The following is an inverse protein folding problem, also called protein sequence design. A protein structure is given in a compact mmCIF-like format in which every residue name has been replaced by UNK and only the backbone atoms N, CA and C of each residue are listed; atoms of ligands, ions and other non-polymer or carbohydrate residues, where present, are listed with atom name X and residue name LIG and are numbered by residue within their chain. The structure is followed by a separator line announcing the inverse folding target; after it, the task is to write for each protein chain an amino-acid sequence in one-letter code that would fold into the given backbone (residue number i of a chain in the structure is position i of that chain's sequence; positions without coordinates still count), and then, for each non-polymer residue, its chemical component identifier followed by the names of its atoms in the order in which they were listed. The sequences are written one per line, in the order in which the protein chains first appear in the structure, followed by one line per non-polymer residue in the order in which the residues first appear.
data_IF_833041832936
#
_entry.id   IF_833041832936
#
_cell.length_a   1.000
_cell.length_b   1.000
_cell.length_c   1.000
_cell.angle_alpha   90.00
_cell.angle_beta   90.00
_cell.angle_gamma   90.00
#
_symmetry.space_group_name_H-M   'P 1'
#
loop_
_entity.id
_entity.type
_entity.pdbx_description
1 polymer ?
#
# COMPACT_ATOMS: atom_id res chain seq x y z
N UNK A 1 99.93 3.63 -47.34
CA UNK A 1 100.89 1.95 -46.99
C UNK A 1 100.31 1.24 -46.45
N UNK A 2 100.14 0.15 -46.94
CA UNK A 2 100.06 -1.31 -46.64
C UNK A 2 98.73 -2.02 -45.79
N UNK A 3 97.70 -2.43 -46.87
CA UNK A 3 96.98 -3.99 -47.05
C UNK A 3 97.20 -4.73 -45.46
N UNK A 4 96.16 -5.76 -45.26
CA UNK A 4 95.66 -6.66 -46.18
C UNK A 4 94.17 -7.68 -45.28
N UNK A 5 93.26 -8.11 -45.83
CA UNK A 5 92.97 -9.44 -45.72
C UNK A 5 92.89 -10.23 -44.72
N UNK A 6 91.48 -10.82 -44.45
CA UNK A 6 91.41 -11.96 -43.54
C UNK A 6 89.47 -12.30 -43.70
N UNK A 7 89.51 -13.15 -44.87
CA UNK A 7 88.22 -13.82 -44.79
C UNK A 7 87.93 -14.68 -43.08
N UNK A 8 86.73 -14.79 -42.89
CA UNK A 8 86.00 -15.92 -42.47
C UNK A 8 84.54 -16.30 -42.14
N UNK A 9 83.66 -16.78 -43.11
CA UNK A 9 82.27 -17.35 -42.49
C UNK A 9 82.18 -17.75 -41.52
N UNK A 10 81.23 -17.51 -40.64
CA UNK A 10 80.83 -18.49 -40.08
C UNK A 10 79.39 -18.65 -40.06
N UNK A 11 78.90 -19.25 -40.57
CA UNK A 11 76.87 -19.87 -40.31
C UNK A 11 77.03 -19.93 -38.56
N UNK A 12 75.35 -19.18 -38.65
CA UNK A 12 74.64 -19.21 -37.42
C UNK A 12 73.72 -20.19 -37.42
N UNK A 13 72.96 -20.94 -37.10
CA UNK A 13 71.89 -20.99 -36.88
C UNK A 13 70.73 -20.77 -37.73
N UNK A 14 69.97 -21.12 -38.58
CA UNK A 14 68.79 -20.06 -38.94
C UNK A 14 67.56 -20.44 -37.96
N UNK A 15 67.34 -20.16 -36.51
CA UNK A 15 65.97 -19.72 -35.85
C UNK A 15 64.98 -19.49 -36.58
N UNK A 16 63.88 -20.84 -37.00
CA UNK A 16 62.76 -20.70 -37.37
C UNK A 16 61.94 -20.20 -36.47
N UNK A 17 61.48 -19.03 -36.70
CA UNK A 17 60.04 -18.36 -36.35
C UNK A 17 58.69 -18.74 -36.64
N UNK A 18 58.18 -19.47 -36.01
CA UNK A 18 56.34 -20.16 -36.17
C UNK A 18 55.84 -19.06 -36.78
N UNK A 19 55.60 -18.92 -37.73
CA UNK A 19 54.60 -17.70 -39.04
C UNK A 19 53.31 -17.30 -38.18
N UNK A 20 53.16 -16.15 -37.11
CA UNK A 20 52.18 -15.17 -36.96
C UNK A 20 51.44 -15.16 -37.60
N UNK A 21 51.27 -15.66 -39.01
CA UNK A 21 49.69 -15.65 -39.47
C UNK A 21 49.06 -17.34 -39.01
N UNK A 22 49.61 -17.66 -39.08
CA UNK A 22 49.00 -19.60 -38.74
C UNK A 22 48.37 -19.44 -37.25
N UNK A 23 48.90 -18.31 -36.32
CA UNK A 23 48.45 -18.16 -34.90
C UNK A 23 47.44 -17.32 -34.99
N UNK A 24 47.27 -16.09 -35.88
CA UNK A 24 45.85 -15.24 -36.11
C UNK A 24 44.95 -15.65 -36.79
N UNK A 25 45.21 -16.98 -37.44
CA UNK A 25 43.74 -17.33 -38.30
C UNK A 25 43.22 -18.45 -38.03
N UNK A 26 44.12 -19.28 -36.21
CA UNK A 26 43.48 -20.21 -35.15
C UNK A 26 42.33 -19.44 -34.79
N UNK A 27 42.94 -17.96 -33.71
CA UNK A 27 42.47 -17.25 -32.72
C UNK A 27 40.85 -16.50 -33.85
N UNK A 28 41.10 -16.08 -34.94
CA UNK A 28 40.29 -16.03 -35.74
C UNK A 28 38.78 -16.81 -35.71
N UNK A 29 39.34 -18.37 -35.90
CA UNK A 29 38.80 -19.61 -36.34
C UNK A 29 37.76 -19.58 -34.87
N UNK A 30 38.18 -19.69 -33.48
CA UNK A 30 37.97 -20.24 -32.44
C UNK A 30 36.97 -18.95 -32.24
N UNK A 31 37.53 -17.63 -32.35
CA UNK A 31 36.09 -16.20 -32.38
C UNK A 31 35.27 -16.48 -32.93
N UNK A 32 35.14 -16.75 -34.21
CA UNK A 32 34.15 -17.37 -35.26
C UNK A 32 33.18 -18.22 -34.61
N UNK A 33 33.53 -19.69 -34.39
CA UNK A 33 32.89 -20.68 -33.61
C UNK A 33 32.47 -20.44 -32.29
N UNK A 34 33.27 -19.92 -31.48
CA UNK A 34 32.11 -18.81 -30.19
C UNK A 34 31.35 -18.24 -30.14
N UNK A 35 31.20 -17.54 -31.56
CA UNK A 35 30.12 -16.45 -31.73
C UNK A 35 29.03 -17.10 -32.45
N UNK A 36 29.59 -18.29 -33.57
CA UNK A 36 28.44 -18.86 -33.84
C UNK A 36 27.12 -19.79 -33.27
N UNK A 37 28.19 -20.35 -32.08
CA UNK A 37 27.78 -21.10 -30.78
C UNK A 37 26.72 -20.17 -30.05
N UNK A 38 27.04 -18.92 -30.01
CA UNK A 38 26.38 -17.92 -29.16
C UNK A 38 24.88 -17.47 -29.74
N UNK A 39 25.10 -17.30 -31.02
CA UNK A 39 24.05 -16.91 -31.80
C UNK A 39 22.74 -18.05 -31.89
N UNK A 40 23.26 -19.17 -31.86
CA UNK A 40 22.66 -20.42 -32.37
C UNK A 40 21.91 -20.84 -30.45
N UNK A 41 22.63 -20.77 -29.65
CA UNK A 41 22.07 -20.87 -28.05
C UNK A 41 20.96 -19.17 -28.25
N UNK A 42 21.45 -18.33 -28.37
CA UNK A 42 19.97 -17.47 -28.22
C UNK A 42 19.32 -17.60 -29.48
N UNK A 43 19.31 -18.25 -30.51
CA UNK A 43 18.12 -18.21 -31.36
C UNK A 43 17.37 -19.61 -30.80
N UNK A 44 17.78 -20.75 -29.98
CA UNK A 44 16.99 -21.78 -29.22
C UNK A 44 16.40 -21.33 -28.31
N UNK A 45 17.27 -20.31 -27.37
CA UNK A 45 16.40 -19.73 -26.44
C UNK A 45 15.21 -18.97 -26.64
N UNK A 46 15.34 -18.40 -27.56
CA UNK A 46 14.15 -17.88 -28.34
C UNK A 46 12.90 -18.32 -28.78
N UNK A 47 13.25 -19.52 -29.59
CA UNK A 47 12.57 -20.45 -29.84
C UNK A 47 11.46 -21.01 -28.87
N UNK A 48 12.26 -21.67 -27.61
CA UNK A 48 12.06 -22.20 -26.26
C UNK A 48 11.07 -21.39 -26.05
N UNK A 49 11.39 -19.81 -25.96
CA UNK A 49 10.26 -19.26 -25.27
C UNK A 49 8.89 -18.78 -26.43
N UNK A 50 9.40 -19.06 -27.51
CA UNK A 50 8.23 -18.61 -28.40
C UNK A 50 7.06 -20.21 -28.45
N UNK A 51 7.87 -21.46 -28.44
CA UNK A 51 7.21 -22.52 -27.97
C UNK A 51 6.50 -22.41 -26.75
N UNK A 52 6.91 -22.27 -25.33
CA UNK A 52 6.61 -21.97 -24.54
C UNK A 52 5.01 -21.19 -24.21
N UNK A 53 4.92 -19.79 -25.04
CA UNK A 53 4.03 -19.26 -25.13
C UNK A 53 2.86 -19.65 -26.09
N UNK A 54 3.50 -21.05 -27.21
CA UNK A 54 2.27 -21.40 -28.23
C UNK A 54 1.88 -22.69 -27.60
N UNK A 55 1.81 -22.53 -25.80
CA UNK A 55 1.24 -23.51 -25.84
C UNK A 55 -0.27 -23.79 -24.87
N UNK A 56 -0.76 -22.47 -24.74
CA UNK A 56 -2.20 -22.29 -24.26
C UNK A 56 -2.81 -21.38 -25.45
N UNK A 57 -3.85 -21.89 -25.44
CA UNK A 57 -4.94 -21.19 -26.91
C UNK A 57 -5.02 -19.83 -26.08
N UNK A 58 -5.42 -18.85 -27.25
CA UNK A 58 -5.67 -17.23 -27.21
C UNK A 58 -6.94 -17.33 -26.00
N UNK A 59 -7.72 -18.43 -25.73
CA UNK A 59 -9.23 -18.00 -25.08
C UNK A 59 -8.38 -18.41 -23.54
N UNK A 60 -7.50 -19.57 -23.54
CA UNK A 60 -6.94 -19.97 -22.48
C UNK A 60 -6.62 -18.95 -21.38
N UNK A 61 -5.55 -18.01 -22.48
CA UNK A 61 -4.86 -17.06 -22.00
C UNK A 61 -5.71 -15.53 -21.32
N UNK A 62 -6.75 -15.55 -22.41
CA UNK A 62 -7.57 -14.16 -21.84
C UNK A 62 -8.73 -14.88 -20.85
N UNK A 63 -9.57 -16.05 -20.47
CA UNK A 63 -9.45 -16.80 -19.27
C UNK A 63 -8.63 -16.86 -18.38
N UNK A 64 -7.00 -16.77 -18.45
CA UNK A 64 -6.69 -16.58 -17.27
C UNK A 64 -6.03 -14.88 -16.78
N UNK A 65 -6.10 -13.99 -17.33
CA UNK A 65 -6.38 -12.37 -17.79
C UNK A 65 -7.69 -12.56 -16.62
N UNK A 66 -8.56 -12.38 -16.96
CA UNK A 66 -9.60 -12.48 -16.72
C UNK A 66 -9.98 -13.15 -15.12
N UNK A 67 -9.40 -14.01 -14.67
CA UNK A 67 -9.44 -14.70 -13.39
C UNK A 67 -8.21 -14.10 -12.49
N UNK A 68 -6.69 -13.34 -12.97
CA UNK A 68 -5.71 -12.47 -12.37
C UNK A 68 -6.68 -11.71 -11.58
N UNK A 69 -7.47 -11.21 -12.85
CA UNK A 69 -8.44 -9.45 -12.58
C UNK A 69 -9.19 -9.62 -11.72
N UNK A 70 -10.18 -10.64 -11.62
CA UNK A 70 -11.02 -11.46 -10.51
C UNK A 70 -10.40 -11.64 -8.91
N UNK A 71 -9.66 -12.21 -9.24
CA UNK A 71 -8.20 -12.21 -8.05
C UNK A 71 -8.18 -10.99 -7.13
N UNK A 72 -7.90 -9.68 -8.04
CA UNK A 72 -7.16 -8.98 -7.65
C UNK A 72 -8.13 -7.86 -7.16
N UNK A 73 -9.41 -7.99 -8.01
CA UNK A 73 -10.47 -6.77 -7.68
C UNK A 73 -11.25 -7.84 -5.94
N UNK A 74 -11.31 -9.04 -6.05
CA UNK A 74 -11.64 -9.78 -4.38
C UNK A 74 -10.32 -9.33 -3.21
N UNK A 75 -9.03 -9.59 -3.69
CA UNK A 75 -8.26 -9.43 -2.77
C UNK A 75 -8.16 -7.43 -2.21
N UNK A 76 -8.50 -6.43 -3.12
CA UNK A 76 -8.79 -4.69 -3.23
C UNK A 76 -10.02 -4.85 -2.08
N UNK A 77 -11.10 -5.21 -2.28
CA UNK A 77 -12.28 -5.02 -1.67
C UNK A 77 -12.82 -5.97 -0.28
N UNK A 78 -11.82 -7.23 -0.66
CA UNK A 78 -11.93 -8.13 0.68
C UNK A 78 -11.01 -7.75 1.67
N UNK A 79 -10.02 -6.86 1.45
CA UNK A 79 -8.85 -6.82 2.42
C UNK A 79 -8.36 -5.19 2.07
N UNK A 80 -8.56 -4.58 0.98
CA UNK A 80 -8.15 -2.87 1.40
C UNK A 80 -8.92 -1.79 1.38
N UNK A 81 -10.26 -2.03 0.75
CA UNK A 81 -11.06 -1.09 0.39
C UNK A 81 -12.73 -1.70 1.11
N UNK A 82 -13.06 -1.52 2.37
CA UNK A 82 -14.73 -1.60 3.17
C UNK A 82 -15.49 -0.35 2.26
N UNK A 83 -16.72 -0.71 2.21
CA UNK A 83 -17.98 -0.43 1.51
C UNK A 83 -19.34 -0.18 2.34
N UNK A 84 -19.66 0.18 3.00
CA UNK A 84 -21.00 0.15 3.91
C UNK A 84 -21.94 1.27 3.75
N UNK A 85 -23.16 0.82 4.49
CA UNK A 85 -24.04 2.46 4.37
C UNK A 85 -24.19 2.93 5.52
N UNK A 86 -24.27 4.11 5.44
CA UNK A 86 -24.91 4.80 6.76
C UNK A 86 -26.52 4.44 7.19
N UNK A 87 -26.34 3.77 8.33
CA UNK A 87 -27.46 2.77 9.08
C UNK A 87 -28.42 4.30 9.57
N UNK A 88 -28.00 5.48 10.11
CA UNK A 88 -28.68 6.16 11.28
C UNK A 88 -28.52 7.67 10.50
N UNK A 89 -29.13 8.42 11.37
CA UNK A 89 -28.95 9.99 10.84
C UNK A 89 -27.70 10.72 11.76
N UNK A 90 -26.94 9.71 12.42
CA UNK A 90 -25.99 10.16 13.55
C UNK A 90 -24.69 11.01 13.49
N UNK A 91 -24.68 10.75 12.01
CA UNK A 91 -23.11 11.90 11.26
C UNK A 91 -23.82 13.03 10.41
N UNK A 92 -25.22 13.69 10.83
CA UNK A 92 -25.95 14.36 10.14
C UNK A 92 -25.56 15.79 10.81
N UNK A 93 -25.27 17.07 10.13
CA UNK A 93 -25.74 16.99 9.04
C UNK A 93 -24.91 16.66 7.49
N UNK A 94 -23.67 15.78 8.07
CA UNK A 94 -22.33 15.73 6.88
C UNK A 94 -22.57 14.66 6.50
N UNK A 95 -23.69 13.61 6.83
CA UNK A 95 -23.61 12.34 6.34
C UNK A 95 -25.06 11.88 6.33
N UNK A 96 -25.63 11.28 6.19
CA UNK A 96 -26.92 11.20 5.68
C UNK A 96 -27.24 9.65 6.02
N UNK A 97 -28.57 9.47 6.29
CA UNK A 97 -29.22 7.40 6.53
C UNK A 97 -28.88 7.33 5.26
N UNK A 98 -28.54 6.28 4.92
CA UNK A 98 -28.47 5.82 3.16
C UNK A 98 -27.10 6.39 2.64
N UNK A 99 -26.56 7.11 3.13
CA UNK A 99 -25.49 7.74 2.24
C UNK A 99 -24.39 5.97 2.34
N UNK A 100 -23.69 5.62 1.72
CA UNK A 100 -22.45 4.74 0.88
C UNK A 100 -21.29 5.37 1.44
N UNK A 101 -21.05 4.86 2.23
CA UNK A 101 -19.14 5.34 2.72
C UNK A 101 -18.42 4.28 2.10
N UNK A 102 -17.12 4.78 2.13
CA UNK A 102 -15.85 3.74 1.12
C UNK A 102 -14.96 3.90 2.27
N UNK A 103 -14.53 3.49 2.78
CA UNK A 103 -13.60 3.16 3.79
C UNK A 103 -12.02 2.67 4.04
N UNK A 104 -10.99 3.23 4.09
CA UNK A 104 -9.43 2.10 3.69
C UNK A 104 -9.26 1.36 5.26
N UNK A 105 -9.04 -0.07 5.02
CA UNK A 105 -9.11 -1.08 5.64
C UNK A 105 -7.61 -0.66 6.35
N UNK A 106 -6.75 -0.79 6.09
CA UNK A 106 -5.19 -1.18 6.48
C UNK A 106 -5.08 0.24 6.77
N UNK A 107 -5.53 1.21 6.93
CA UNK A 107 -5.26 2.35 7.99
C UNK A 107 -5.85 2.38 9.28
N UNK A 108 -5.34 2.08 10.44
CA UNK A 108 -5.66 1.97 11.76
C UNK A 108 -4.89 2.61 12.89
N UNK A 109 -4.42 3.97 12.53
CA UNK A 109 -3.79 4.86 13.27
C UNK A 109 -4.74 5.70 12.84
N UNK A 110 -5.86 6.03 13.20
CA UNK A 110 -6.51 6.99 12.62
C UNK A 110 -6.25 8.43 13.47
N UNK A 111 -6.70 9.71 12.96
CA UNK A 111 -6.31 11.11 13.36
C UNK A 111 -7.46 11.82 14.09
N UNK A 112 -7.14 12.83 14.49
CA UNK A 112 -8.32 13.69 15.25
C UNK A 112 -8.74 14.37 14.20
N UNK A 113 -10.21 14.34 14.34
CA UNK A 113 -11.42 14.82 13.37
C UNK A 113 -11.54 13.57 11.75
N UNK A 114 -10.58 12.45 11.87
CA UNK A 114 -10.89 11.21 11.13
C UNK A 114 -12.43 10.95 11.33
N UNK A 115 -12.85 10.79 10.09
CA UNK A 115 -14.22 9.90 10.14
C UNK A 115 -13.95 8.28 9.76
N UNK A 116 -14.32 7.63 10.69
CA UNK A 116 -14.09 5.92 11.23
C UNK A 116 -15.34 5.00 10.99
N UNK A 117 -15.02 3.82 10.57
CA UNK A 117 -16.13 3.10 10.53
C UNK A 117 -15.37 1.61 11.89
N UNK A 118 -16.03 1.50 13.28
CA UNK A 118 -15.85 0.70 14.16
C UNK A 118 -16.84 -0.08 14.80
N UNK A 119 -16.06 -1.03 15.27
CA UNK A 119 -17.20 -2.15 15.38
C UNK A 119 -16.85 -2.46 17.12
N UNK A 120 -18.11 -2.23 17.62
CA UNK A 120 -18.52 -2.44 19.04
C UNK A 120 -19.71 -3.29 19.68
N UNK A 121 -19.31 -4.23 20.51
CA UNK A 121 -20.58 -4.93 20.82
C UNK A 121 -21.42 -5.91 19.55
N UNK A 122 -20.68 -6.43 18.72
CA UNK A 122 -20.89 -6.62 17.36
C UNK A 122 -21.85 -5.72 16.58
N UNK A 123 -21.90 -4.49 16.61
CA UNK A 123 -22.24 -3.48 16.11
C UNK A 123 -21.77 -2.75 15.67
N UNK A 124 -22.00 -2.48 13.95
CA UNK A 124 -20.98 -1.43 13.34
C UNK A 124 -21.37 0.34 13.22
N UNK A 125 -20.54 0.72 13.57
CA UNK A 125 -21.15 2.51 13.97
C UNK A 125 -20.44 2.67 13.39
N UNK A 126 -20.50 4.44 13.08
CA UNK A 126 -19.76 5.37 12.23
C UNK A 126 -19.25 6.85 13.44
N UNK A 127 -18.11 7.40 12.82
CA UNK A 127 -18.47 8.15 13.99
C UNK A 127 -16.88 9.33 13.58
N UNK A 128 -16.71 10.27 14.24
CA UNK A 128 -15.84 10.90 14.29
C UNK A 128 -14.67 10.56 15.43
N UNK A 129 -13.41 10.73 14.62
CA UNK A 129 -12.21 10.63 16.28
C UNK A 129 -12.12 12.08 17.01
N UNK A 130 -12.05 12.64 18.08
CA UNK A 130 -12.50 13.81 18.59
C UNK A 130 -11.08 13.68 19.09
N UNK A 131 -10.11 12.28 19.66
CA UNK A 131 -8.69 12.03 20.60
C UNK A 131 -8.22 10.92 20.26
N UNK A 132 -7.05 11.19 20.05
CA UNK A 132 -6.69 9.87 20.21
C UNK A 132 -5.27 9.68 20.89
N UNK A 133 -4.65 8.23 21.38
CA UNK A 133 -3.62 7.48 21.91
C UNK A 133 -2.78 8.93 22.38
N UNK A 134 -2.66 9.04 24.24
CA UNK A 134 -1.93 10.00 24.90
C UNK A 134 -2.63 11.31 25.19
N UNK A 135 -3.79 11.82 24.36
CA UNK A 135 -4.56 12.53 24.69
C UNK A 135 -5.47 12.41 25.91
N UNK A 136 -5.75 13.50 26.75
CA UNK A 136 -6.76 13.69 27.69
C UNK A 136 -8.02 14.41 27.35
N UNK A 137 -8.97 13.87 27.22
CA UNK A 137 -10.34 14.50 27.07
C UNK A 137 -11.09 14.79 28.25
N UNK A 138 -11.89 15.95 28.53
CA UNK A 138 -12.76 16.40 29.44
C UNK A 138 -14.18 16.90 28.52
N UNK A 139 -15.56 16.74 28.86
CA UNK A 139 -16.80 17.07 28.30
C UNK A 139 -17.31 17.53 29.67
N UNK A 140 -17.46 19.00 29.51
CA UNK A 140 -17.95 19.92 31.01
C UNK A 140 -19.64 19.82 31.07
N UNK A 141 -19.57 20.25 32.45
CA UNK A 141 -21.59 20.27 31.89
C UNK A 141 -22.31 21.42 31.30
N UNK A 142 -21.33 21.90 30.99
CA UNK A 142 -21.57 22.97 30.16
C UNK A 142 -21.84 23.00 28.53
N UNK A 143 -21.33 21.76 28.09
CA UNK A 143 -21.11 21.27 26.61
C UNK A 143 -20.20 21.55 25.53
N UNK A 144 -19.00 21.79 26.73
CA UNK A 144 -17.05 22.24 26.04
C UNK A 144 -16.67 21.08 26.32
N UNK A 145 -15.94 20.42 25.16
CA UNK A 145 -15.10 19.50 24.59
C UNK A 145 -13.62 20.24 24.85
N UNK A 146 -12.81 19.40 25.93
CA UNK A 146 -11.72 19.92 26.04
C UNK A 146 -10.98 18.82 25.83
N UNK A 147 -9.46 19.07 24.89
CA UNK A 147 -8.85 18.21 24.85
C UNK A 147 -6.96 18.91 25.31
N UNK A 148 -6.21 17.90 25.77
CA UNK A 148 -4.89 18.67 26.45
C UNK A 148 -5.30 20.12 27.14
N UNK A 149 -6.43 19.95 27.80
CA UNK A 149 -6.63 21.15 28.09
C UNK A 149 -6.89 22.51 27.87
N UNK A 150 -7.42 22.46 26.64
CA UNK A 150 -7.94 23.74 25.20
C UNK A 150 -9.52 22.74 25.25
N UNK A 151 -10.00 24.19 24.66
CA UNK A 151 -11.81 23.90 24.27
C UNK A 151 -11.40 23.59 23.15
N UNK A 152 -11.89 22.60 22.16
CA UNK A 152 -11.90 22.33 21.03
C UNK A 152 -13.22 23.23 20.61
N UNK A 153 -12.74 23.58 19.32
CA UNK A 153 -13.80 24.57 18.48
C UNK A 153 -14.07 23.62 17.31
N UNK A 154 -15.33 23.34 17.52
CA UNK A 154 -16.20 22.25 16.62
C UNK A 154 -17.14 23.47 15.43
N UNK A 155 -16.45 23.69 14.64
CA UNK A 155 -17.34 24.20 13.20
C UNK A 155 -18.23 23.88 12.47
N UNK A 156 -18.33 22.69 12.76
CA UNK A 156 -19.43 21.57 11.89
C UNK A 156 -20.35 21.25 12.78
N UNK A 157 -19.89 20.88 13.82
CA UNK A 157 -21.34 20.45 15.07
C UNK A 157 -21.78 21.62 15.65
N UNK A 158 -23.25 21.42 15.71
CA UNK A 158 -24.60 21.89 15.66
C UNK A 158 -25.29 21.89 17.28
N UNK A 159 -24.77 20.93 17.45
CA UNK A 159 -25.28 20.81 18.96
C UNK A 159 -24.23 20.46 20.19
N UNK A 160 -25.02 21.12 20.90
CA UNK A 160 -24.04 20.83 22.63
C UNK A 160 -23.69 19.59 22.64
N UNK A 161 -22.81 19.36 23.28
CA UNK A 161 -21.77 17.78 23.66
C UNK A 161 -22.36 18.03 25.38
N UNK A 162 -22.89 17.36 25.79
CA UNK A 162 -22.74 16.60 27.04
C UNK A 162 -22.41 15.00 27.52
N UNK A 163 -22.10 15.28 28.58
CA UNK A 163 -21.38 14.33 29.19
C UNK A 163 -22.61 13.25 29.54
N UNK A 164 -22.48 11.78 29.42
CA UNK A 164 -23.51 10.82 29.32
C UNK A 164 -23.28 10.54 30.82
N UNK A 165 -24.05 10.98 32.29
CA UNK A 165 -23.39 10.28 33.32
C UNK A 165 -23.92 8.84 33.69
N UNK A 166 -23.12 8.44 34.35
CA UNK A 166 -22.74 7.21 34.98
C UNK A 166 -21.91 6.16 34.18
N UNK A 167 -21.44 6.18 32.56
CA UNK A 167 -20.68 5.64 31.56
C UNK A 167 -19.36 6.06 31.70
N UNK A 168 -18.87 7.29 30.61
CA UNK A 168 -17.46 7.31 30.84
C UNK A 168 -17.23 8.63 32.16
N UNK A 169 -16.20 8.31 32.52
CA UNK A 169 -15.51 9.47 33.70
C UNK A 169 -14.52 10.31 33.03
N UNK A 170 -14.82 11.59 33.05
CA UNK A 170 -14.04 12.42 32.87
C UNK A 170 -12.97 13.05 34.01
N UNK A 171 -11.94 13.81 33.23
CA UNK A 171 -11.27 13.85 32.95
C UNK A 171 -10.53 12.30 32.34
N UNK A 172 -10.80 11.77 30.98
CA UNK A 172 -10.10 10.68 30.56
C UNK A 172 -9.01 10.73 29.77
N UNK A 173 -7.66 10.00 29.95
CA UNK A 173 -6.63 10.24 29.40
C UNK A 173 -6.97 8.49 28.64
N UNK A 174 -6.29 8.84 27.35
CA UNK A 174 -6.63 7.73 26.21
C UNK A 174 -5.29 6.91 26.34
N UNK A 175 -5.50 5.73 26.67
CA UNK A 175 -4.09 4.71 26.95
C UNK A 175 -3.48 4.23 25.31
N UNK A 176 -2.32 3.90 24.71
CA UNK A 176 -1.76 3.57 23.73
C UNK A 176 -2.83 2.62 22.87
N UNK A 177 -2.95 2.87 21.46
CA UNK A 177 -3.86 1.95 20.70
C UNK A 177 -5.25 2.19 21.18
N UNK A 178 -6.02 3.16 21.98
CA UNK A 178 -6.66 3.80 22.24
C UNK A 178 -7.37 4.99 21.12
N UNK A 179 -8.48 5.64 20.98
CA UNK A 179 -9.07 6.60 20.37
C UNK A 179 -10.71 7.01 21.28
N UNK A 180 -11.12 8.24 21.32
CA UNK A 180 -12.30 8.44 21.84
C UNK A 180 -12.86 9.23 20.28
N UNK A 181 -14.25 8.46 19.70
CA UNK A 181 -15.36 8.68 18.90
C UNK A 181 -16.47 9.00 19.29
N UNK A 182 -16.95 10.31 18.54
CA UNK A 182 -18.33 10.70 18.90
C UNK A 182 -19.09 10.63 17.62
N UNK A 183 -20.44 10.69 17.65
CA UNK A 183 -21.37 11.05 16.36
C UNK A 183 -21.11 12.67 16.18
N UNK A 184 -21.13 13.22 15.05
CA UNK A 184 -21.89 14.78 14.85
C UNK A 184 -23.18 14.71 15.34
N UNK A 185 -23.98 13.96 15.40
CA UNK A 185 -25.34 14.37 16.09
C UNK A 185 -25.33 14.19 17.73
N UNK A 186 -24.14 14.87 17.98
CA UNK A 186 -24.43 15.18 19.42
C UNK A 186 -25.74 14.37 20.64
N UNK A 187 -27.04 14.71 20.04
CA UNK A 187 -27.88 14.46 21.28
C UNK A 187 -28.17 12.74 20.91
N UNK A 188 -27.54 12.06 19.87
CA UNK A 188 -27.16 10.58 20.36
C UNK A 188 -26.41 10.04 21.02
N UNK A 189 -26.46 8.69 21.79
CA UNK A 189 -26.06 8.23 22.67
C UNK A 189 -25.10 7.18 22.81
N UNK A 190 -24.89 6.68 21.38
CA UNK A 190 -24.07 5.11 21.07
C UNK A 190 -23.07 5.57 20.43
N UNK A 191 -21.96 6.49 21.09
CA UNK A 191 -20.77 6.81 21.05
C UNK A 191 -19.83 6.79 22.67
N UNK A 192 -18.10 6.92 22.10
CA UNK A 192 -17.44 6.66 23.18
C UNK A 192 -18.12 7.54 24.65
N UNK A 193 -18.86 8.39 24.88
CA UNK A 193 -19.31 9.03 25.90
C UNK A 193 -20.43 7.93 26.91
N UNK A 194 -20.78 6.65 25.84
CA UNK A 194 -21.64 5.98 26.18
C UNK A 194 -20.82 4.52 26.30
N UNK A 195 -19.83 4.17 25.73
CA UNK A 195 -19.33 2.58 26.03
C UNK A 195 -17.94 3.07 26.10
N UNK A 196 -17.34 4.21 25.91
CA UNK A 196 -15.49 4.79 26.33
C UNK A 196 -14.90 4.70 24.86
N UNK A 197 -13.57 4.72 25.44
CA UNK A 197 -12.96 4.42 24.41
C UNK A 197 -12.42 3.67 23.64
N UNK A 198 -12.73 3.75 22.15
CA UNK A 198 -12.20 2.72 20.77
C UNK A 198 -11.24 1.77 20.79
N UNK A 199 -10.95 0.60 21.09
CA UNK A 199 -9.50 0.27 20.82
C UNK A 199 -9.35 0.51 18.70
N UNK A 200 -8.04 0.65 18.77
CA UNK A 200 -7.65 0.20 17.35
C UNK A 200 -7.94 -0.71 16.59
N UNK A 201 -8.33 -1.66 16.90
CA UNK A 201 -8.48 -3.24 16.57
C UNK A 201 -9.45 -3.39 16.63
N UNK A 202 -10.76 -2.75 17.12
CA UNK A 202 -12.39 -2.71 16.77
C UNK A 202 -12.23 -2.06 15.77
N UNK A 203 -11.38 -0.75 14.99
CA UNK A 203 -11.38 -0.28 13.74
C UNK A 203 -11.77 -0.98 12.35
N UNK A 204 -12.68 -1.29 11.99
CA UNK A 204 -12.54 -1.35 10.60
C UNK A 204 -12.46 -0.70 9.55
N UNK A 205 -11.64 1.02 9.61
CA UNK A 205 -10.98 1.54 8.77
C UNK A 205 -11.34 2.78 8.91
N UNK A 206 -10.42 3.88 8.06
CA UNK A 206 -10.84 4.55 7.44
C UNK A 206 -11.60 5.75 7.12
N UNK A 207 -12.59 6.50 7.14
CA UNK A 207 -13.60 7.17 5.69
C UNK A 207 -12.98 8.08 5.08
N UNK A 208 -12.92 7.30 3.39
CA UNK A 208 -11.65 8.51 2.49
C UNK A 208 -13.02 8.75 1.14
N UNK A 209 -14.36 8.70 1.65
CA UNK A 209 -15.35 9.08 0.30
C UNK A 209 -16.65 8.80 0.86
N UNK A 210 -17.50 9.85 0.29
CA UNK A 210 -18.91 9.43 0.56
C UNK A 210 -19.91 9.99 0.02
N UNK A 211 -20.65 8.84 -0.52
CA UNK A 211 -21.21 8.96 -1.66
C UNK A 211 -22.51 9.07 -1.31
N UNK A 212 -23.10 10.36 -1.40
CA UNK A 212 -24.61 11.12 -1.13
C UNK A 212 -25.69 10.15 -1.79
N UNK A 213 -26.55 9.51 -0.91
CA UNK A 213 -27.99 9.36 -1.82
C UNK A 213 -28.51 10.30 -1.96
N UNK A 214 -28.51 10.64 -3.71
CA UNK A 214 -29.41 11.37 -4.22
C UNK A 214 -30.78 10.98 -4.67
N UNK A 215 -32.10 11.52 -3.54
CA UNK A 215 -33.01 10.98 -3.31
C UNK A 215 -33.77 11.54 -4.78
N UNK A 216 -33.62 11.09 -5.73
CA UNK A 216 -34.92 11.98 -6.93
C UNK A 216 -36.05 12.15 -6.66
#
# INVERSE_FOLDING_TARGET
MINAKGDSEMNGPEMNEPSTSKVKESIIKESEEKESKTRELKTKAGEQKKKARKGMNDFQWFAMQVLIFVIVLYVLFAHIIGITTMPSADMYPRIDSGDFLMYYRLDKDPKAQDIVVFEKNDTRYVGRVIAVQGDTIEITKDGAVIINGFSMMETNIFYETFPLEGFTKYPLTLQPGQCFIMEDQRQGTEDSRYFGPVNYNELDGTVITVMRRTNL
#
